data_IF_807120176801
#
_entry.id   IF_807120176801
#
_cell.length_a   1.000
_cell.length_b   1.000
_cell.length_c   1.000
_cell.angle_alpha   90.00
_cell.angle_beta   90.00
_cell.angle_gamma   90.00
#
_symmetry.space_group_name_H-M   'P 1'
#
loop_
_entity.id
_entity.type
_entity.pdbx_description
1 polymer ?
#
# COMPACT_ATOMS: atom_id res chain seq x y z
N UNK A 1 12.31 40.18 1.36
CA UNK A 1 11.86 38.84 1.60
C UNK A 1 10.35 38.67 2.06
N UNK A 2 9.40 38.18 1.58
CA UNK A 2 8.21 38.28 1.11
C UNK A 2 7.48 37.37 2.52
N UNK A 3 6.81 37.61 3.39
CA UNK A 3 5.92 37.13 4.57
C UNK A 3 5.55 35.92 3.97
N UNK A 4 5.02 35.52 2.37
CA UNK A 4 4.44 34.62 1.73
C UNK A 4 5.33 34.14 1.15
N UNK A 5 6.23 33.81 1.10
CA UNK A 5 7.47 33.12 1.02
C UNK A 5 8.00 32.09 2.34
N UNK A 6 7.68 32.73 3.64
CA UNK A 6 8.22 32.33 4.73
C UNK A 6 6.96 30.88 5.16
N UNK A 7 5.67 31.11 4.93
CA UNK A 7 4.69 30.45 4.88
C UNK A 7 4.58 29.42 4.16
N UNK A 8 4.95 29.81 2.54
CA UNK A 8 4.86 28.41 2.19
C UNK A 8 6.21 27.44 2.25
N UNK A 9 7.34 27.66 2.74
CA UNK A 9 8.18 27.32 3.37
C UNK A 9 8.03 26.66 4.53
N UNK A 10 7.78 26.73 5.46
CA UNK A 10 7.31 26.57 6.34
C UNK A 10 5.72 25.46 6.53
N UNK A 11 4.84 25.77 5.41
CA UNK A 11 3.96 24.77 5.09
C UNK A 11 4.57 23.53 4.01
N UNK A 12 5.21 23.89 3.55
CA UNK A 12 6.28 22.72 2.72
C UNK A 12 7.11 21.81 4.01
N UNK A 13 7.62 21.72 4.72
CA UNK A 13 7.96 20.99 5.98
C UNK A 13 7.13 20.98 6.91
N UNK A 14 6.24 21.24 7.35
CA UNK A 14 5.07 20.78 7.99
C UNK A 14 4.45 19.16 6.83
N UNK A 15 4.57 19.15 5.50
CA UNK A 15 3.67 18.58 4.68
C UNK A 15 4.97 17.66 4.45
N UNK A 16 5.82 17.77 4.57
CA UNK A 16 6.73 16.49 4.13
C UNK A 16 7.07 15.87 5.07
N UNK A 17 6.50 16.24 6.52
CA UNK A 17 6.47 15.14 7.48
C UNK A 17 4.83 14.52 7.90
N UNK A 18 3.99 15.28 7.51
CA UNK A 18 2.58 15.35 7.65
C UNK A 18 2.07 14.09 6.58
N UNK A 19 2.75 14.16 5.60
CA UNK A 19 2.32 13.06 4.32
C UNK A 19 2.74 12.06 4.78
N UNK A 20 3.79 11.74 5.15
CA UNK A 20 4.08 9.62 5.58
C UNK A 20 3.15 9.56 6.47
N UNK A 21 3.01 10.31 7.89
CA UNK A 21 2.06 9.85 8.63
C UNK A 21 1.02 9.56 8.44
N UNK A 22 0.24 10.75 7.53
CA UNK A 22 -1.17 10.36 6.74
C UNK A 22 -1.45 8.95 5.93
N UNK A 23 -0.31 9.09 5.24
CA UNK A 23 -0.61 7.71 4.55
C UNK A 23 -0.24 6.39 5.16
N UNK A 24 0.68 6.66 6.22
CA UNK A 24 0.30 5.33 6.67
C UNK A 24 -0.72 5.07 7.82
N UNK A 25 -1.18 6.48 8.43
CA UNK A 25 -3.00 5.81 9.15
C UNK A 25 -3.97 5.88 8.51
N UNK A 26 -4.04 6.54 7.58
CA UNK A 26 -4.95 6.82 6.20
C UNK A 26 -5.02 5.75 5.26
N UNK A 27 -3.64 5.55 4.73
CA UNK A 27 -3.44 4.70 3.48
C UNK A 27 -3.76 5.54 2.49
N UNK A 28 -4.06 7.00 2.49
CA UNK A 28 -4.51 7.61 1.16
C UNK A 28 -3.03 9.04 1.10
N UNK A 29 -3.36 10.14 -0.10
CA UNK A 29 -2.46 11.19 0.04
C UNK A 29 -3.54 12.05 0.35
N UNK A 30 -3.12 13.47 1.10
CA UNK A 30 -4.10 14.57 1.02
C UNK A 30 -4.48 14.58 -0.25
N UNK A 31 -5.54 15.29 -0.08
CA UNK A 31 -6.32 16.22 -1.33
C UNK A 31 -5.00 16.86 -2.32
N UNK A 32 -5.89 16.68 -3.53
CA UNK A 32 -4.63 17.10 -4.94
C UNK A 32 -5.02 19.00 -4.56
N UNK A 33 -5.99 19.26 -4.23
CA UNK A 33 -5.93 20.62 -3.82
C UNK A 33 -4.46 21.28 -3.03
N UNK A 34 -4.88 20.51 -1.91
CA UNK A 34 -3.78 21.00 -0.76
C UNK A 34 -1.83 20.67 -1.32
N UNK A 35 -2.11 19.94 -2.10
CA UNK A 35 -0.38 19.18 -3.30
C UNK A 35 -0.38 19.81 -4.23
N UNK A 36 -1.38 20.62 -4.86
CA UNK A 36 -1.35 21.44 -6.35
C UNK A 36 -0.04 22.34 -6.06
N UNK A 37 0.12 22.80 -5.07
CA UNK A 37 1.34 24.46 -5.13
C UNK A 37 2.74 23.75 -4.68
N UNK A 38 2.62 22.49 -4.29
CA UNK A 38 4.07 21.55 -3.91
C UNK A 38 4.01 20.41 -5.04
N UNK A 39 4.99 21.16 -6.47
CA UNK A 39 4.71 19.42 -7.66
C UNK A 39 6.13 18.81 -7.16
N UNK A 40 7.14 19.25 -6.44
CA UNK A 40 8.19 18.47 -6.28
C UNK A 40 8.08 17.05 -4.80
N UNK A 41 6.78 17.32 -3.85
CA UNK A 41 5.95 16.50 -2.75
C UNK A 41 5.34 15.89 -3.95
N UNK A 42 4.37 16.40 -4.50
CA UNK A 42 3.49 15.59 -5.47
C UNK A 42 4.14 14.89 -5.96
N UNK A 43 5.56 14.85 -6.58
CA UNK A 43 6.17 13.94 -7.85
C UNK A 43 6.70 12.77 -6.51
N UNK A 44 6.88 13.01 -5.59
CA UNK A 44 8.06 12.59 -4.63
C UNK A 44 6.96 11.21 -3.71
N UNK A 45 5.40 11.66 -3.50
CA UNK A 45 4.61 10.57 -2.72
C UNK A 45 3.69 10.23 -3.51
N UNK A 46 3.38 11.00 -4.60
CA UNK A 46 2.21 9.93 -5.40
C UNK A 46 2.49 8.86 -5.94
N UNK A 47 3.57 8.43 -6.38
CA UNK A 47 3.86 6.76 -6.63
C UNK A 47 3.40 5.71 -5.71
N UNK A 48 3.90 6.47 -4.17
CA UNK A 48 3.71 5.28 -2.72
C UNK A 48 2.69 5.18 -2.81
N UNK A 49 1.89 6.29 -2.85
CA UNK A 49 0.02 6.30 -2.61
C UNK A 49 -0.93 5.77 -3.27
N UNK A 50 0.27 5.51 -4.97
CA UNK A 50 -1.18 5.04 -5.74
C UNK A 50 -0.29 3.51 -5.53
N UNK A 51 0.86 3.04 -5.34
CA UNK A 51 0.94 1.07 -4.92
C UNK A 51 0.58 1.06 -4.21
N UNK A 52 0.59 1.67 -2.86
CA UNK A 52 -0.42 1.49 -1.54
C UNK A 52 -1.47 1.20 -2.04
N UNK A 53 -2.50 1.81 -2.48
CA UNK A 53 -3.72 1.52 -2.91
C UNK A 53 -3.85 0.59 -3.74
N UNK A 54 -3.24 0.11 -4.78
CA UNK A 54 -3.02 -1.08 -6.00
C UNK A 54 -2.45 -2.08 -5.42
N UNK A 55 -1.87 -1.99 -4.37
CA UNK A 55 -1.19 -3.13 -3.32
C UNK A 55 -0.16 -3.60 -4.87
N UNK A 56 0.58 -2.64 -5.37
CA UNK A 56 1.68 -2.81 -6.37
C UNK A 56 2.98 -3.27 -5.05
N UNK A 57 3.75 -4.24 -4.69
CA UNK A 57 4.87 -3.98 -4.21
C UNK A 57 5.77 -3.74 -5.10
N UNK A 58 5.63 -4.46 -6.31
CA UNK A 58 7.21 -4.27 -7.17
C UNK A 58 7.46 -2.34 -7.11
N UNK A 59 6.15 -1.91 -7.93
CA UNK A 59 6.38 -0.47 -7.90
C UNK A 59 6.41 0.42 -6.91
N UNK A 60 6.04 0.08 -5.20
CA UNK A 60 6.11 0.19 -4.26
C UNK A 60 7.85 1.00 -4.02
N UNK A 61 8.10 -0.45 -4.08
CA UNK A 61 9.90 -0.90 -3.90
C UNK A 61 10.61 0.61 -4.43
N UNK A 62 10.18 0.36 -5.69
CA UNK A 62 10.78 1.04 -7.33
C UNK A 62 10.36 2.74 -6.76
N UNK A 63 9.41 3.10 -5.96
CA UNK A 63 9.06 4.01 -5.94
C UNK A 63 10.25 4.69 -4.85
N UNK A 64 10.15 3.91 -3.72
CA UNK A 64 10.73 3.92 -2.68
C UNK A 64 12.12 4.33 -2.85
N UNK A 65 12.67 3.69 -3.36
CA UNK A 65 14.15 3.79 -4.00
C UNK A 65 14.29 4.81 -5.16
N UNK A 66 13.44 5.34 -5.72
CA UNK A 66 13.68 6.60 -6.38
C UNK A 66 13.80 7.82 -5.68
N UNK A 67 13.03 7.94 -4.82
CA UNK A 67 12.84 8.79 -3.51
C UNK A 67 13.97 8.76 -2.59
N UNK A 68 14.87 7.29 -2.28
CA UNK A 68 15.56 7.26 -1.24
C UNK A 68 16.45 8.03 -0.68
N UNK A 69 16.95 9.01 -1.57
CA UNK A 69 18.23 10.03 -0.97
C UNK A 69 17.47 11.06 -0.33
N UNK A 70 15.98 11.70 -0.88
CA UNK A 70 15.62 12.84 -0.17
C UNK A 70 14.72 11.95 0.50
N UNK A 71 14.17 10.89 1.37
CA UNK A 71 13.38 10.31 2.36
C UNK A 71 14.67 10.10 3.40
N UNK A 72 16.05 9.84 3.00
CA UNK A 72 16.72 9.88 4.19
C UNK A 72 17.18 11.06 4.74
N UNK A 73 17.42 12.10 4.09
CA UNK A 73 17.85 13.70 4.49
C UNK A 73 16.44 14.17 5.22
N UNK A 74 15.36 13.67 4.44
CA UNK A 74 14.73 14.35 5.49
C UNK A 74 14.08 13.28 7.02
N UNK A 75 15.04 12.27 7.09
CA UNK A 75 14.19 11.31 8.34
C UNK A 75 13.10 10.76 7.94
N UNK A 76 12.82 10.39 6.82
CA UNK A 76 11.25 9.59 6.94
C UNK A 76 11.36 8.71 6.18
N UNK A 77 12.45 8.05 5.20
CA UNK A 77 12.73 6.54 4.58
C UNK A 77 12.06 5.36 5.72
N UNK A 78 12.65 4.87 7.20
CA UNK A 78 12.31 3.86 7.64
C UNK A 78 10.53 3.80 7.79
N UNK A 79 10.03 5.44 8.10
CA UNK A 79 9.03 5.07 8.09
C UNK A 79 8.01 5.26 7.06
N UNK A 80 8.15 5.38 5.62
CA UNK A 80 7.90 4.98 4.46
C UNK A 80 8.15 3.71 3.99
N UNK A 81 9.00 2.60 4.41
CA UNK A 81 9.41 1.48 4.10
C UNK A 81 8.43 0.58 5.10
N UNK A 82 7.33 0.89 6.04
CA UNK A 82 6.23 0.04 6.68
C UNK A 82 5.35 0.44 5.65
N UNK A 83 5.01 1.84 4.58
CA UNK A 83 4.05 1.50 4.04
C UNK A 83 4.12 0.36 2.97
N UNK A 84 5.53 -0.53 3.01
CA UNK A 84 5.16 -1.63 2.25
C UNK A 84 4.39 -2.70 2.66
N UNK A 85 4.23 -2.44 4.08
CA UNK A 85 2.95 -3.73 4.70
C UNK A 85 1.45 -3.55 4.64
N UNK A 86 1.55 -2.14 4.31
CA UNK A 86 0.15 -1.71 3.94
C UNK A 86 -0.15 -1.90 2.46
N UNK A 87 1.08 -1.77 1.65
CA UNK A 87 0.79 -2.51 0.02
C UNK A 87 0.16 -3.88 0.39
N UNK A 88 0.98 -4.79 1.28
CA UNK A 88 0.28 -5.66 1.27
C UNK A 88 -0.57 -6.22 1.59
N UNK A 89 -0.98 -5.72 2.72
CA UNK A 89 -1.99 -5.60 3.22
C UNK A 89 -3.39 -5.37 2.48
N UNK A 90 -3.31 -4.28 2.19
CA UNK A 90 -4.14 -4.04 0.76
C UNK A 90 -4.53 -5.45 -0.70
N UNK A 91 -3.22 -5.56 -0.82
CA UNK A 91 -3.45 -7.08 -2.09
C UNK A 91 -4.00 -7.73 -1.26
N UNK A 92 -3.78 -8.50 -0.05
CA UNK A 92 -4.51 -9.62 0.41
C UNK A 92 -5.91 -9.28 0.72
N UNK A 93 -6.47 -8.00 0.58
CA UNK A 93 -7.85 -7.44 0.96
C UNK A 93 -8.49 -7.60 -0.47
N UNK A 94 -7.55 -7.49 -1.02
CA UNK A 94 -8.51 -7.53 -2.91
C UNK A 94 -8.13 -9.22 -3.37
N UNK A 95 -7.31 -9.84 -2.96
CA UNK A 95 -7.57 -11.42 -2.89
C UNK A 95 -8.74 -12.00 -2.75
N UNK A 96 -8.83 -11.51 -1.65
CA UNK A 96 -10.11 -11.95 -0.31
C UNK A 96 -11.56 -10.90 -1.50
N UNK A 97 -11.37 -10.24 -1.59
CA UNK A 97 -12.28 -9.32 -2.82
C UNK A 97 -12.93 -10.02 -3.88
N UNK A 98 -11.73 -10.72 -4.71
CA UNK A 98 -11.98 -11.16 -5.99
C UNK A 98 -12.52 -13.07 -6.13
N UNK A 99 -12.06 -13.37 -4.70
CA UNK A 99 -13.07 -14.52 -4.31
C UNK A 99 -13.89 -15.05 -4.75
N UNK A 100 -14.54 -13.52 -4.16
CA UNK A 100 -16.30 -13.93 -4.45
C UNK A 100 -17.05 -14.24 -3.39
N UNK A 101 -18.32 -15.14 -3.82
CA UNK A 101 -18.94 -15.67 -2.88
C UNK A 101 -18.92 -17.27 -2.98
N UNK A 102 -19.60 -17.77 -2.04
CA UNK A 102 -19.89 -19.60 -2.42
C UNK A 102 -21.09 -19.66 -3.59
N UNK A 103 -21.03 -20.86 -4.00
CA UNK A 103 -22.08 -21.31 -5.15
C UNK A 103 -23.28 -20.78 -4.48
N UNK A 104 -24.26 -20.68 -4.64
CA UNK A 104 -25.73 -20.74 -4.48
C UNK A 104 -26.49 -22.25 -4.20
N UNK A 105 -26.79 -22.13 -2.89
CA UNK A 105 -27.27 -23.56 -2.59
C UNK A 105 -28.57 -23.50 -3.15
N UNK A 106 -29.60 -24.73 -3.40
CA UNK A 106 -30.82 -25.08 -3.19
C UNK A 106 -31.45 -24.43 -2.50
N UNK A 107 -32.45 -23.06 -2.77
CA UNK A 107 -33.39 -22.78 -1.75
C UNK A 107 -32.78 -21.14 -1.43
N UNK A 108 -31.66 -20.52 -1.78
CA UNK A 108 -30.73 -19.75 -1.39
C UNK A 108 -31.01 -18.63 -2.54
N UNK A 109 -31.36 -17.43 -2.20
CA UNK A 109 -31.87 -16.24 -3.17
C UNK A 109 -30.40 -15.32 -3.12
N UNK A 110 -30.10 -14.84 -4.77
CA UNK A 110 -29.14 -13.54 -4.23
C UNK A 110 -28.65 -12.84 -3.34
N UNK A 111 -29.90 -12.61 -2.67
CA UNK A 111 -29.62 -11.53 -1.49
C UNK A 111 -29.01 -12.05 0.25
N UNK A 112 -28.93 -13.50 0.15
CA UNK A 112 -28.94 -14.14 1.17
C UNK A 112 -27.09 -14.78 0.89
N UNK A 113 -26.38 -14.68 -0.06
CA UNK A 113 -25.23 -15.18 -0.67
C UNK A 113 -24.16 -14.98 0.03
N UNK A 114 -23.33 -15.95 0.86
CA UNK A 114 -22.41 -16.40 1.88
C UNK A 114 -21.40 -15.62 1.22
N UNK A 115 -20.34 -14.78 1.42
CA UNK A 115 -19.16 -14.75 0.80
C UNK A 115 -18.53 -15.45 1.43
N UNK A 116 -17.54 -16.29 0.28
CA UNK A 116 -16.47 -17.10 0.76
C UNK A 116 -15.54 -16.73 1.96
N UNK A 117 -15.05 -17.06 2.61
CA UNK A 117 -14.59 -16.96 3.81
C UNK A 117 -12.79 -17.84 3.94
N UNK A 118 -12.66 -18.58 3.26
CA UNK A 118 -11.34 -19.87 2.90
C UNK A 118 -11.41 -19.33 1.39
N UNK A 119 -10.17 -18.67 1.87
CA UNK A 119 -9.22 -18.91 0.50
C UNK A 119 -8.15 -19.29 0.42
N UNK A 120 -7.55 -20.24 -0.73
CA UNK A 120 -6.40 -21.12 -1.01
C UNK A 120 -5.15 -20.27 -1.08
N UNK A 121 -4.52 -20.74 0.01
CA UNK A 121 -2.77 -20.11 -0.04
C UNK A 121 -2.27 -19.41 -1.79
N UNK A 122 -2.89 -20.80 -2.63
CA UNK A 122 -2.26 -20.41 -4.21
C UNK A 122 -2.72 -19.06 -4.64
N UNK A 123 -3.83 -18.78 -4.34
CA UNK A 123 -4.70 -17.83 -4.69
C UNK A 123 -3.83 -16.20 -4.28
N UNK A 124 -2.91 -16.52 -3.05
CA UNK A 124 -2.38 -15.54 -2.64
C UNK A 124 -0.72 -15.21 -3.02
N UNK A 125 -0.12 -16.65 -3.39
CA UNK A 125 1.08 -17.34 -4.14
C UNK A 125 0.95 -16.34 -5.23
N UNK A 126 -0.28 -16.45 -6.25
CA UNK A 126 -0.20 -15.94 -7.77
C UNK A 126 -0.30 -14.51 -7.53
N UNK A 127 -1.41 -14.19 -6.64
CA UNK A 127 -1.14 -12.48 -6.55
C UNK A 127 0.20 -12.27 -5.96
N UNK A 128 1.10 -12.18 -5.32
CA UNK A 128 2.35 -11.78 -4.84
C UNK A 128 3.01 -11.69 -6.16
N UNK A 129 3.22 -12.86 -6.72
CA UNK A 129 3.93 -13.47 -7.96
C UNK A 129 3.66 -11.62 -9.28
N UNK A 130 2.46 -11.71 -9.31
CA UNK A 130 1.93 -10.50 -9.87
C UNK A 130 2.27 -9.38 -9.57
N UNK A 131 2.04 -9.18 -7.88
CA UNK A 131 2.39 -7.82 -7.68
C UNK A 131 3.95 -7.47 -7.36
N UNK A 132 4.51 -8.67 -7.13
CA UNK A 132 6.25 -8.43 -6.93
C UNK A 132 6.68 -8.25 -8.64
N UNK A 133 6.19 -9.07 -9.49
CA UNK A 133 6.65 -9.16 -11.19
C UNK A 133 7.59 -10.16 -11.13
N UNK A 134 7.48 -11.51 -10.10
CA UNK A 134 8.73 -11.89 -10.63
C UNK A 134 8.28 -12.93 -11.65
N UNK A 135 9.35 -13.19 -12.43
CA UNK A 135 9.79 -13.73 -13.63
C UNK A 135 9.51 -15.69 -13.16
N UNK A 136 9.68 -16.00 -14.57
CA UNK A 136 9.31 -17.70 -14.25
C UNK A 136 9.96 -18.19 -13.50
N UNK A 137 11.38 -17.95 -13.17
CA UNK A 137 12.34 -18.39 -12.43
C UNK A 137 12.39 -17.96 -10.99
N UNK A 138 11.98 -16.91 -10.47
CA UNK A 138 12.20 -16.64 -9.03
C UNK A 138 11.67 -17.42 -8.20
N UNK A 139 11.76 -18.40 -7.49
CA UNK A 139 10.94 -18.98 -6.08
C UNK A 139 10.34 -18.31 -5.41
N UNK A 140 9.69 -17.77 -4.65
CA UNK A 140 8.66 -17.64 -3.85
C UNK A 140 8.17 -18.73 -3.32
N UNK A 141 8.65 -19.33 -2.19
CA UNK A 141 7.92 -20.29 -1.46
C UNK A 141 7.16 -20.42 -0.30
N UNK A 142 5.95 -21.42 -0.58
CA UNK A 142 4.61 -21.42 0.23
C UNK A 142 4.80 -21.00 1.62
N UNK A 143 5.89 -21.50 2.10
CA UNK A 143 6.70 -21.06 3.83
C UNK A 143 6.58 -19.60 3.53
N UNK A 144 7.15 -19.12 2.71
CA UNK A 144 7.02 -17.24 3.10
C UNK A 144 5.93 -16.75 3.09
N UNK A 145 5.03 -17.13 1.66
CA UNK A 145 4.30 -17.04 1.79
C UNK A 145 2.91 -16.99 3.19
N UNK A 146 3.04 -17.69 3.51
CA UNK A 146 2.31 -18.23 4.97
C UNK A 146 2.74 -17.62 6.23
N UNK A 147 4.22 -17.72 6.27
CA UNK A 147 4.98 -16.69 7.38
C UNK A 147 4.90 -15.13 6.98
N UNK A 148 4.63 -14.68 6.05
CA UNK A 148 3.95 -13.09 5.64
C UNK A 148 2.30 -13.17 6.06
N UNK A 149 1.52 -13.65 5.56
CA UNK A 149 0.14 -13.57 5.99
C UNK A 149 -0.22 -14.10 7.47
N UNK A 150 0.75 -15.18 7.92
CA UNK A 150 0.74 -14.95 9.42
C UNK A 150 1.12 -13.89 9.95
N UNK A 151 2.17 -12.96 9.99
CA UNK A 151 3.08 -12.07 10.27
C UNK A 151 1.60 -10.72 10.20
N UNK A 152 0.85 -10.66 8.72
CA UNK A 152 0.43 -9.49 8.77
C UNK A 152 -1.35 -10.15 10.05
N UNK A 153 -2.02 -10.92 9.99
CA UNK A 153 -3.01 -11.68 11.04
C UNK A 153 -2.65 -11.35 12.43
N UNK A 154 -1.22 -11.67 12.77
CA UNK A 154 -0.28 -10.76 14.34
C UNK A 154 -0.75 -9.74 13.82
N UNK A 155 -0.27 -8.95 13.45
CA UNK A 155 -0.14 -7.27 13.21
C UNK A 155 -1.17 -6.63 13.25
N UNK A 156 -2.30 -7.30 12.78
CA UNK A 156 -3.70 -6.60 12.27
C UNK A 156 -4.42 -6.94 13.97
N UNK A 157 -4.18 -8.10 14.79
CA UNK A 157 -5.01 -8.37 15.89
C UNK A 157 -4.60 -7.22 16.97
N UNK A 158 -3.46 -6.25 16.71
CA UNK A 158 -3.60 -5.67 17.74
C UNK A 158 -3.66 -4.29 17.40
#
# INVERSE_FOLDING_TARGET
>A
MSWIDDYSLSNRLILTYLIPCHLLTTHTLPSEALMAPYPRLKRLFSPLGACIKKGDLAGFDAALAAGEAEFIRQHTYLTLERGRDIALRNLFRKVFLAGGFDPLKEGQTEANRIRRTRIPLAEFIAAMRLSMRLEDGDILEDDEVECLIANMIYKVSF
#
